data_IF_884570659610
#
_entry.id   IF_884570659610
#
_cell.length_a   1.000
_cell.length_b   1.000
_cell.length_c   1.000
_cell.angle_alpha   90.00
_cell.angle_beta   90.00
_cell.angle_gamma   90.00
#
_symmetry.space_group_name_H-M   'P 1'
#
loop_
_entity.id
_entity.type
_entity.pdbx_description
1 polymer ?
#
# COMPACT_ATOMS: atom_id res chain seq x y z
N UNK A 1 3.50 6.44 2.24
CA UNK A 1 3.07 4.55 1.72
C UNK A 1 4.47 4.31 2.17
N UNK A 2 5.48 4.75 2.82
CA UNK A 2 6.48 3.96 3.54
C UNK A 2 5.99 3.49 4.93
N UNK A 3 5.19 4.21 6.15
CA UNK A 3 4.51 3.40 7.12
C UNK A 3 4.19 2.28 6.62
N UNK A 4 3.03 2.64 5.73
CA UNK A 4 2.45 1.03 5.26
C UNK A 4 3.18 -0.12 5.04
N UNK A 5 4.22 -0.09 4.03
CA UNK A 5 4.99 -1.15 3.76
C UNK A 5 5.58 -1.46 4.98
N UNK A 6 6.37 -1.04 5.88
CA UNK A 6 6.51 -1.30 7.77
C UNK A 6 5.52 -1.85 8.17
N UNK A 7 4.56 -1.35 8.31
CA UNK A 7 3.59 -2.02 8.88
C UNK A 7 2.97 -3.35 8.35
N UNK A 8 2.93 -3.51 6.90
CA UNK A 8 2.98 -4.83 6.52
C UNK A 8 3.66 -5.45 6.54
N UNK A 9 5.20 -5.35 6.67
CA UNK A 9 6.39 -5.91 7.14
C UNK A 9 6.28 -6.71 8.31
N UNK A 10 5.66 -5.89 9.82
CA UNK A 10 5.74 -5.87 10.50
C UNK A 10 4.57 -7.53 10.75
N UNK A 11 3.54 -6.99 10.45
CA UNK A 11 2.44 -7.94 10.23
C UNK A 11 3.32 -9.30 9.64
N UNK A 12 3.72 -9.17 8.61
CA UNK A 12 4.31 -10.45 7.99
C UNK A 12 5.06 -11.19 8.87
N UNK A 13 5.74 -10.40 9.12
CA UNK A 13 7.64 -11.41 10.49
C UNK A 13 6.19 -11.52 11.59
N UNK A 14 5.79 -11.10 12.02
CA UNK A 14 4.21 -11.49 13.34
C UNK A 14 3.79 -12.82 12.86
N UNK A 15 2.87 -12.72 11.83
CA UNK A 15 2.81 -14.19 11.31
C UNK A 15 3.29 -15.11 11.30
N UNK A 16 4.63 -15.00 10.55
CA UNK A 16 5.41 -15.87 10.12
C UNK A 16 5.93 -16.57 11.40
N UNK A 17 5.98 -15.90 12.70
CA UNK A 17 6.76 -16.62 13.76
C UNK A 17 5.53 -16.31 14.67
N UNK A 18 4.55 -17.10 14.27
CA UNK A 18 3.50 -16.76 15.36
C UNK A 18 3.51 -17.56 16.60
N UNK A 19 4.00 -18.32 16.97
CA UNK A 19 4.67 -19.33 17.87
C UNK A 19 5.81 -18.37 19.40
N UNK A 20 6.17 -16.81 18.59
CA UNK A 20 7.12 -16.27 19.18
C UNK A 20 5.83 -15.13 20.20
N UNK A 21 6.34 -14.52 21.37
CA UNK A 21 5.95 -13.99 22.40
C UNK A 21 6.87 -12.54 22.03
N UNK A 22 6.23 -12.26 20.41
CA UNK A 22 7.40 -10.49 20.62
C UNK A 22 6.41 -9.90 20.30
N UNK A 23 6.39 -8.63 20.97
CA UNK A 23 5.27 -7.57 20.73
C UNK A 23 5.48 -6.92 19.51
N UNK A 24 4.36 -6.41 18.58
CA UNK A 24 4.27 -5.63 17.24
C UNK A 24 5.51 -4.55 17.16
N UNK A 25 5.63 -3.67 18.25
CA UNK A 25 7.22 -3.12 17.78
C UNK A 25 8.03 -3.41 18.01
N UNK A 26 8.64 -4.46 18.56
CA UNK A 26 9.79 -4.84 19.06
C UNK A 26 10.15 -5.94 16.98
N UNK A 27 8.81 -6.25 16.79
CA UNK A 27 9.37 -6.49 15.22
C UNK A 27 9.19 -5.68 14.08
N UNK A 28 8.91 -4.33 14.43
CA UNK A 28 9.30 -3.07 14.20
C UNK A 28 10.43 -2.81 13.88
N UNK A 29 11.22 -2.90 14.98
CA UNK A 29 12.79 -3.05 15.12
C UNK A 29 13.23 -3.78 14.31
N UNK A 30 13.31 -4.87 14.72
CA UNK A 30 13.91 -6.23 13.72
C UNK A 30 13.93 -6.06 12.30
N UNK A 31 12.51 -5.51 11.51
CA UNK A 31 12.39 -4.79 10.41
C UNK A 31 13.08 -3.62 9.92
N UNK A 32 13.31 -2.88 11.08
CA UNK A 32 13.71 -1.46 10.84
C UNK A 32 15.43 -2.02 10.67
N UNK A 33 16.14 -2.87 11.81
CA UNK A 33 17.61 -3.38 11.24
C UNK A 33 17.61 -4.22 10.31
N UNK A 34 16.78 -4.74 9.68
CA UNK A 34 16.73 -5.71 8.23
C UNK A 34 16.92 -4.30 7.41
N UNK A 35 15.75 -3.65 7.24
CA UNK A 35 15.85 -2.22 6.07
C UNK A 35 17.04 -1.38 5.76
N UNK A 36 18.05 -1.36 6.87
CA UNK A 36 18.93 -0.17 7.14
C UNK A 36 20.00 -0.73 6.49
N UNK A 37 20.70 -2.08 5.42
CA UNK A 37 21.42 -2.12 4.68
C UNK A 37 21.01 -1.79 3.85
N UNK A 38 20.00 -2.31 2.88
CA UNK A 38 19.10 -2.02 1.80
C UNK A 38 18.85 -1.21 1.32
N UNK A 39 18.71 0.26 2.53
CA UNK A 39 18.25 1.51 1.92
C UNK A 39 19.33 2.32 1.74
N UNK A 40 20.35 1.67 2.11
CA UNK A 40 22.28 2.71 1.77
C UNK A 40 22.12 2.44 0.14
N UNK A 41 21.48 1.60 -0.81
CA UNK A 41 21.69 1.72 -1.99
C UNK A 41 21.10 2.51 -3.05
N UNK A 42 22.24 3.03 -3.81
CA UNK A 42 21.34 4.26 -4.25
C UNK A 42 21.63 4.01 -5.62
N UNK A 43 21.10 2.71 -6.34
CA UNK A 43 20.85 2.72 -7.69
C UNK A 43 19.96 1.50 -7.93
N UNK A 44 18.63 2.43 -8.34
CA UNK A 44 17.51 1.57 -8.87
C UNK A 44 18.15 0.43 -9.59
N UNK A 45 18.81 0.46 -10.36
CA UNK A 45 19.52 -0.97 -11.27
C UNK A 45 19.77 -2.08 -9.94
N UNK A 46 20.12 -1.96 -8.83
CA UNK A 46 20.61 -3.38 -8.41
C UNK A 46 18.71 -3.64 -7.73
N UNK A 47 18.44 -2.79 -7.36
CA UNK A 47 16.80 -3.34 -6.89
C UNK A 47 15.76 -3.44 -7.98
N UNK A 48 16.14 -3.56 -9.08
CA UNK A 48 14.99 -3.71 -10.34
C UNK A 48 15.58 -5.01 -10.63
N UNK A 49 16.68 -5.45 -10.49
CA UNK A 49 17.12 -7.23 -10.57
C UNK A 49 16.19 -8.18 -9.76
N UNK A 50 15.98 -7.36 -8.60
CA UNK A 50 15.19 -8.35 -7.49
C UNK A 50 13.66 -7.95 -7.38
N UNK A 51 13.32 -7.35 -8.17
CA UNK A 51 11.91 -6.70 -8.72
C UNK A 51 11.02 -8.10 -9.03
N UNK A 52 11.71 -8.23 -10.39
CA UNK A 52 11.32 -9.82 -11.04
C UNK A 52 10.79 -10.85 -10.08
N UNK A 53 11.28 -11.24 -9.30
CA UNK A 53 11.30 -11.67 -8.10
C UNK A 53 10.21 -11.82 -6.72
N UNK A 54 10.22 -10.09 -6.90
CA UNK A 54 9.63 -10.25 -6.20
C UNK A 54 7.62 -10.15 -6.18
N UNK A 55 7.36 -9.63 -7.59
CA UNK A 55 6.57 -9.94 -8.18
C UNK A 55 6.07 -11.28 -8.22
N UNK A 56 6.50 -12.33 -8.74
CA UNK A 56 6.91 -13.66 -8.84
C UNK A 56 6.18 -14.07 -7.47
N UNK A 57 6.83 -13.34 -6.12
CA UNK A 57 6.53 -14.05 -5.05
C UNK A 57 4.94 -12.83 -4.41
N UNK A 58 4.44 -12.68 -4.96
CA UNK A 58 3.64 -11.88 -4.41
C UNK A 58 2.40 -12.56 -5.25
N UNK A 59 2.84 -13.40 -6.33
CA UNK A 59 1.82 -14.12 -7.17
C UNK A 59 1.72 -15.46 -6.32
N UNK A 60 2.52 -15.74 -6.15
CA UNK A 60 2.44 -17.64 -5.63
C UNK A 60 1.84 -17.26 -3.78
N UNK A 61 2.08 -16.04 -3.38
CA UNK A 61 1.45 -15.78 -1.78
C UNK A 61 0.04 -15.31 -2.27
N UNK A 62 -0.73 -14.93 -2.95
CA UNK A 62 -1.98 -14.92 -3.44
C UNK A 62 -2.42 -16.28 -3.60
N UNK A 63 -2.20 -17.26 -4.48
CA UNK A 63 -2.58 -18.68 -5.22
C UNK A 63 -2.32 -19.29 -3.95
N UNK A 64 -1.36 -19.28 -3.37
CA UNK A 64 -1.56 -20.12 -1.87
C UNK A 64 -2.32 -20.00 -0.93
N UNK A 65 -2.36 -18.40 -0.63
CA UNK A 65 -3.84 -17.78 0.42
C UNK A 65 -5.04 -18.30 -0.57
N UNK A 66 -5.19 -18.27 -1.86
CA UNK A 66 -7.16 -18.38 -2.14
C UNK A 66 -6.94 -20.20 -2.38
N UNK A 67 -5.89 -21.04 -2.25
CA UNK A 67 -6.21 -22.79 -2.37
C UNK A 67 -6.13 -22.89 -0.63
N UNK A 68 -5.75 -21.89 0.33
CA UNK A 68 -5.71 -22.57 2.09
C UNK A 68 -7.05 -22.04 2.10
N UNK A 69 -7.64 -21.43 1.88
CA UNK A 69 -8.55 -20.38 1.89
C UNK A 69 -9.81 -21.19 1.43
N UNK A 70 -9.58 -21.67 0.65
CA UNK A 70 -10.55 -22.49 -0.09
C UNK A 70 -11.02 -23.97 -0.04
N UNK A 71 -9.93 -24.77 0.80
CA UNK A 71 -9.67 -25.93 1.42
C UNK A 71 -10.58 -25.88 2.54
N UNK A 72 -9.90 -24.77 3.54
CA UNK A 72 -10.48 -24.98 5.27
C UNK A 72 -11.80 -24.34 5.11
N UNK A 73 -12.63 -23.84 4.00
CA UNK A 73 -13.96 -23.62 3.78
C UNK A 73 -14.58 -24.94 3.59
N UNK A 74 -14.18 -26.01 2.99
CA UNK A 74 -14.97 -27.16 2.67
C UNK A 74 -14.57 -27.76 3.64
N UNK A 75 -14.21 -27.89 4.28
CA UNK A 75 -13.89 -28.44 5.77
C UNK A 75 -14.62 -28.27 7.05
N UNK A 76 -14.72 -27.17 6.87
CA UNK A 76 -16.08 -27.13 8.26
C UNK A 76 -17.19 -27.54 8.06
N UNK A 77 -18.07 -28.08 9.69
CA UNK A 77 -19.40 -28.28 9.47
C UNK A 77 -20.30 -27.64 8.30
N UNK A 78 -19.86 -26.37 8.98
CA UNK A 78 -21.92 -26.13 8.55
C UNK A 78 -21.16 -24.80 6.99
N UNK A 79 -19.91 -25.62 6.46
CA UNK A 79 -19.54 -24.56 5.34
C UNK A 79 -19.09 -23.08 5.60
N UNK A 80 -18.54 -22.26 4.66
CA UNK A 80 -18.30 -20.61 4.67
C UNK A 80 -20.01 -20.60 4.46
N UNK A 81 -20.92 -19.59 5.05
CA UNK A 81 -21.93 -19.06 4.49
C UNK A 81 -21.47 -18.07 3.72
N UNK A 82 -22.01 -18.38 2.51
CA UNK A 82 -21.60 -18.37 1.50
C UNK A 82 -22.45 -16.47 1.30
N UNK A 83 -21.56 -15.22 1.06
CA UNK A 83 -21.67 -13.86 1.62
C UNK A 83 -21.97 -13.46 0.08
N UNK A 84 -23.26 -13.33 -0.40
CA UNK A 84 -23.69 -12.42 -2.10
C UNK A 84 -23.78 -11.43 -1.94
N UNK A 85 -23.81 -10.82 -0.36
CA UNK A 85 -24.42 -9.29 -0.80
C UNK A 85 -23.76 -8.26 0.88
N UNK A 86 -23.22 -7.61 0.76
CA UNK A 86 -22.77 -6.52 1.74
C UNK A 86 -23.71 -6.43 2.49
N UNK A 87 -23.44 -6.42 4.15
CA UNK A 87 -24.37 -5.78 5.00
C UNK A 87 -25.03 -4.80 4.64
N UNK A 88 -26.29 -4.41 5.68
CA UNK A 88 -26.54 -3.30 5.50
C UNK A 88 -25.77 -2.47 6.48
N UNK A 89 -25.41 -1.06 6.40
CA UNK A 89 -24.43 -0.50 6.67
C UNK A 89 -24.94 1.05 6.64
N UNK A 90 -23.96 1.79 7.82
CA UNK A 90 -23.76 3.24 8.01
C UNK A 90 -23.26 3.57 6.25
N UNK A 91 -23.81 4.46 5.65
CA UNK A 91 -23.06 4.94 4.81
C UNK A 91 -21.77 5.83 4.42
N UNK A 92 -21.24 6.18 5.39
CA UNK A 92 -19.83 6.44 5.83
C UNK A 92 -19.31 5.21 6.10
N UNK A 93 -19.59 3.68 6.96
CA UNK A 93 -18.47 2.88 6.86
C UNK A 93 -18.35 2.13 5.37
N UNK A 94 -19.22 1.96 4.79
CA UNK A 94 -18.92 1.53 2.88
C UNK A 94 -17.88 2.58 2.65
N UNK A 95 -17.26 3.79 2.86
CA UNK A 95 -16.22 4.56 2.40
C UNK A 95 -15.27 4.43 2.94
N UNK A 96 -14.72 3.94 4.06
CA UNK A 96 -13.62 3.50 4.03
C UNK A 96 -13.13 2.57 2.96
N UNK A 97 -13.60 1.91 2.31
CA UNK A 97 -13.58 1.03 1.53
C UNK A 97 -13.21 1.49 -0.06
N UNK A 98 -13.65 2.40 -0.40
CA UNK A 98 -13.69 3.61 -1.44
C UNK A 98 -12.01 4.23 -1.79
N UNK A 99 -11.65 4.58 -0.28
CA UNK A 99 -10.17 5.10 0.17
C UNK A 99 -9.43 4.21 -0.44
N UNK A 100 -9.45 2.81 0.81
CA UNK A 100 -8.77 1.81 0.48
C UNK A 100 -8.73 1.66 -1.08
N UNK A 101 -9.60 1.53 -2.11
CA UNK A 101 -10.15 1.12 -3.26
C UNK A 101 -9.21 2.28 -4.28
N UNK A 102 -8.71 3.43 -3.93
CA UNK A 102 -8.35 4.58 -4.57
C UNK A 102 -6.80 4.39 -3.72
N UNK A 103 -6.10 4.15 -2.71
CA UNK A 103 -4.94 3.64 -2.35
C UNK A 103 -4.12 2.63 -3.30
N UNK A 104 -5.35 1.79 -3.15
CA UNK A 104 -4.56 0.40 -4.38
C UNK A 104 -4.54 0.61 -5.89
N UNK A 105 -4.94 1.47 -6.74
CA UNK A 105 -5.00 2.10 -7.70
C UNK A 105 -3.78 3.31 -7.77
N UNK A 106 -3.31 3.89 -6.45
CA UNK A 106 -2.50 4.92 -6.82
C UNK A 106 -0.89 4.33 -6.59
N UNK A 107 -0.19 4.70 -7.94
CA UNK A 107 1.26 4.38 -7.95
C UNK A 107 1.36 6.09 -8.39
N UNK A 108 1.08 6.90 -8.76
CA UNK A 108 1.62 7.87 -9.98
C UNK A 108 2.93 8.97 -9.36
N UNK A 109 2.71 8.88 -7.97
CA UNK A 109 3.45 9.33 -7.35
C UNK A 109 5.18 9.15 -7.91
N UNK A 110 5.26 8.02 -8.55
CA UNK A 110 6.49 6.98 -8.46
C UNK A 110 7.15 7.09 -10.16
N UNK A 111 6.09 7.41 -10.80
CA UNK A 111 5.71 6.82 -12.38
C UNK A 111 6.80 7.72 -13.22
N UNK A 112 7.25 9.25 -12.67
CA UNK A 112 8.03 10.05 -13.36
C UNK A 112 9.70 9.45 -13.34
N UNK A 113 9.80 8.98 -12.45
CA UNK A 113 11.17 8.93 -11.42
C UNK A 113 11.59 7.18 -12.44
N UNK A 114 10.44 6.46 -12.39
CA UNK A 114 10.92 4.89 -13.14
C UNK A 114 10.69 5.25 -14.65
N UNK A 115 10.09 6.38 -14.73
CA UNK A 115 10.07 6.53 -16.18
C UNK A 115 11.60 7.13 -16.40
N UNK A 116 12.02 7.87 -16.18
CA UNK A 116 13.21 8.49 -16.13
C UNK A 116 14.57 7.23 -15.76
N UNK A 117 14.45 6.33 -15.17
CA UNK A 117 15.07 4.72 -15.47
C UNK A 117 14.97 4.17 -16.61
N UNK A 118 14.37 4.29 -17.25
CA UNK A 118 14.12 2.87 -18.52
C UNK A 118 15.25 3.60 -19.37
N UNK A 119 15.51 2.14 -19.85
CA UNK A 119 16.35 2.00 -20.98
C UNK A 119 15.99 2.87 -22.24
N UNK A 120 14.82 2.52 -22.92
CA UNK A 120 13.91 3.40 -23.48
C UNK A 120 12.36 3.72 -22.69
N UNK A 121 12.46 5.48 -22.84
CA UNK A 121 11.04 5.84 -21.95
C UNK A 121 10.12 5.74 -23.49
N UNK A 122 9.98 5.48 -24.57
CA UNK A 122 9.19 5.33 -25.31
C UNK A 122 8.30 4.35 -25.05
N UNK A 123 8.84 3.31 -24.13
CA UNK A 123 8.12 2.35 -23.91
C UNK A 123 7.24 2.00 -22.73
N UNK A 124 7.18 3.30 -22.43
CA UNK A 124 6.44 3.37 -20.75
C UNK A 124 5.19 2.86 -20.87
N UNK A 125 4.21 3.81 -22.03
CA UNK A 125 2.99 3.01 -21.85
C UNK A 125 2.70 1.88 -21.88
N UNK A 126 3.16 1.07 -22.91
CA UNK A 126 3.73 -0.54 -22.75
C UNK A 126 3.68 -1.07 -21.48
N UNK A 127 4.70 -0.43 -20.66
CA UNK A 127 4.77 -1.11 -19.23
C UNK A 127 3.75 -0.83 -18.14
N UNK A 128 3.14 0.13 -18.53
CA UNK A 128 2.03 1.15 -17.98
C UNK A 128 0.71 0.11 -17.71
N UNK A 129 0.58 -0.23 -19.28
CA UNK A 129 -0.53 -1.47 -19.51
C UNK A 129 -0.46 -2.53 -19.00
N UNK A 130 0.83 -3.35 -19.11
CA UNK A 130 0.89 -4.85 -19.16
C UNK A 130 1.04 -4.22 -17.36
N UNK A 131 1.65 -3.74 -16.69
CA UNK A 131 1.33 -3.35 -15.31
C UNK A 131 -0.15 -3.24 -14.44
N UNK A 132 -0.94 -2.65 -15.51
CA UNK A 132 -2.17 -2.43 -15.17
C UNK A 132 -3.28 -3.67 -15.31
N UNK A 133 -2.72 -4.19 -16.10
CA UNK A 133 -3.66 -5.31 -16.75
C UNK A 133 -3.50 -6.62 -15.88
N UNK A 134 -2.38 -6.76 -15.50
CA UNK A 134 -1.76 -7.80 -13.99
C UNK A 134 -2.83 -6.91 -12.95
N UNK A 135 -2.20 -6.13 -12.21
CA UNK A 135 -3.53 -5.26 -10.79
C UNK A 135 -4.50 -5.49 -11.07
N UNK A 136 -5.61 -5.17 -12.20
CA UNK A 136 -6.60 -5.17 -12.25
C UNK A 136 -7.30 -6.66 -11.53
N UNK A 137 -6.68 -7.50 -12.47
CA UNK A 137 -7.37 -9.46 -12.37
C UNK A 137 -7.00 -9.76 -10.71
N UNK A 138 -5.85 -9.14 -10.84
CA UNK A 138 -5.05 -9.64 -9.41
C UNK A 138 -6.17 -9.19 -8.01
N UNK A 139 -6.34 -7.94 -7.70
CA UNK A 139 -7.44 -7.08 -7.20
C UNK A 139 -8.39 -7.75 -6.91
N UNK A 140 -9.02 -7.74 -8.44
CA UNK A 140 -10.34 -8.20 -8.35
C UNK A 140 -10.54 -9.84 -7.74
N UNK A 141 -9.75 -10.17 -8.02
CA UNK A 141 -10.12 -11.73 -7.93
C UNK A 141 -9.51 -11.99 -5.99
N UNK A 142 -8.81 -11.52 -5.70
CA UNK A 142 -8.50 -11.69 -4.28
C UNK A 142 -9.41 -11.36 -3.64
N UNK A 143 -10.15 -9.88 -3.97
CA UNK A 143 -10.88 -9.60 -2.89
C UNK A 143 -12.49 -10.11 -3.05
N UNK A 144 -12.78 -10.42 -5.00
CA UNK A 144 -14.33 -11.38 -4.61
C UNK A 144 -13.92 -12.83 -4.05
N UNK A 145 -12.82 -13.32 -4.11
CA UNK A 145 -12.71 -14.82 -3.65
C UNK A 145 -12.41 -14.76 -2.12
N UNK A 146 -11.63 -13.87 -1.23
CA UNK A 146 -11.77 -13.50 -0.02
C UNK A 146 -12.73 -13.14 0.33
N UNK A 147 -13.73 -12.79 0.32
CA UNK A 147 -14.91 -12.12 0.53
C UNK A 147 -16.39 -13.34 0.08
N UNK A 148 -15.88 -13.66 -0.70
CA UNK A 148 -17.19 -14.66 -0.91
C UNK A 148 -16.87 -16.12 -0.33
N UNK A 149 -15.71 -16.28 0.91
CA UNK A 149 -14.93 -17.24 1.31
C UNK A 149 -15.27 -17.07 2.70
N UNK A 150 -14.93 -15.52 3.26
CA UNK A 150 -15.12 -15.43 4.60
C UNK A 150 -16.06 -14.21 4.91
N UNK A 151 -17.18 -13.69 3.83
CA UNK A 151 -17.60 -12.95 4.27
C UNK A 151 -17.16 -11.25 5.26
N UNK A 152 -18.33 -11.25 5.77
CA UNK A 152 -17.93 -9.74 7.00
C UNK A 152 -17.11 -9.95 7.75
N UNK A 153 -16.32 -11.29 8.04
CA UNK A 153 -14.97 -11.99 8.62
C UNK A 153 -13.87 -11.72 8.68
N UNK A 154 -13.56 -11.37 6.95
CA UNK A 154 -12.50 -10.72 6.07
C UNK A 154 -11.48 -9.92 7.35
N UNK A 155 -10.35 -10.21 6.90
CA UNK A 155 -9.68 -9.36 8.06
C UNK A 155 -9.08 -8.19 7.00
N UNK A 156 -8.46 -7.55 7.57
CA UNK A 156 -8.02 -6.03 6.67
C UNK A 156 -6.63 -6.88 6.08
N UNK A 157 -5.87 -7.23 6.59
CA UNK A 157 -4.67 -8.15 6.38
C UNK A 157 -5.25 -9.54 5.76
N UNK A 158 -5.12 -10.07 5.03
CA UNK A 158 -5.76 -11.28 4.66
C UNK A 158 -4.72 -12.54 4.50
N UNK A 159 -3.03 -12.39 5.17
CA UNK A 159 -2.68 -13.24 5.50
C UNK A 159 -2.93 -13.60 6.81
N UNK A 160 -3.49 -12.84 7.76
CA UNK A 160 -3.81 -13.19 9.05
C UNK A 160 -5.21 -13.95 9.04
N UNK A 161 -5.99 -14.25 8.42
CA UNK A 161 -7.26 -14.78 8.06
C UNK A 161 -6.63 -16.73 8.08
N UNK A 162 -4.92 -16.97 8.05
CA UNK A 162 -4.54 -18.25 7.35
C UNK A 162 -4.55 -19.53 8.47
N UNK A 163 -4.45 -20.69 8.54
CA UNK A 163 -4.21 -21.42 9.83
C UNK A 163 -3.10 -21.13 10.42
N UNK A 164 -2.80 -21.43 11.34
CA UNK A 164 -1.13 -21.43 12.32
C UNK A 164 -0.33 -22.69 12.00
N UNK A 165 0.15 -22.69 10.33
CA UNK A 165 1.41 -24.04 10.76
C UNK A 165 2.59 -23.38 9.82
N UNK A 166 2.94 -24.24 8.81
CA UNK A 166 4.22 -24.05 8.48
C UNK A 166 3.88 -23.22 7.12
N UNK A 167 2.48 -23.49 6.44
CA UNK A 167 2.35 -22.86 4.79
C UNK A 167 2.21 -20.92 5.43
N UNK A 168 1.59 -20.57 6.85
CA UNK A 168 1.67 -19.64 7.27
C UNK A 168 2.75 -18.74 7.36
N UNK A 169 3.72 -19.39 7.78
CA UNK A 169 5.15 -19.11 7.80
C UNK A 169 5.47 -19.07 6.37
N UNK A 170 5.65 -19.60 5.61
CA UNK A 170 6.01 -19.89 3.75
C UNK A 170 5.69 -18.51 3.58
N UNK A 171 4.16 -18.51 3.67
CA UNK A 171 3.60 -17.73 2.66
C UNK A 171 3.71 -15.73 3.11
N UNK A 172 4.03 -15.52 4.61
CA UNK A 172 4.23 -14.77 5.26
C UNK A 172 5.47 -13.94 4.75
N UNK A 173 6.42 -14.85 5.08
CA UNK A 173 7.80 -14.58 4.76
C UNK A 173 8.23 -14.62 3.58
N UNK A 174 7.80 -15.14 2.19
CA UNK A 174 7.60 -14.41 0.67
C UNK A 174 6.84 -12.60 0.59
N UNK A 175 5.72 -12.68 1.37
CA UNK A 175 5.10 -11.50 1.51
C UNK A 175 5.79 -10.49 2.10
N UNK A 176 6.90 -10.70 3.17
CA UNK A 176 7.34 -9.64 3.95
C UNK A 176 8.62 -9.38 2.66
N UNK A 177 9.25 -10.01 2.28
CA UNK A 177 10.30 -10.29 1.27
C UNK A 177 9.60 -9.07 -0.20
N UNK A 178 8.23 -9.16 -0.38
CA UNK A 178 7.96 -8.70 -1.29
C UNK A 178 7.61 -7.06 -1.12
N UNK A 179 7.28 -6.96 0.33
CA UNK A 179 7.24 -5.24 0.78
C UNK A 179 8.40 -4.86 0.95
N UNK A 180 9.52 -5.50 1.34
CA UNK A 180 10.64 -5.14 1.79
C UNK A 180 11.07 -4.63 0.24
N UNK A 181 11.37 -4.94 -0.77
CA UNK A 181 11.31 -4.44 -2.24
C UNK A 181 10.69 -3.73 -2.18
N UNK A 182 9.33 -3.59 -2.09
CA UNK A 182 8.49 -2.45 -2.54
C UNK A 182 8.68 -0.75 -1.29
N UNK A 183 8.89 -1.17 -0.35
CA UNK A 183 9.73 -0.23 0.44
C UNK A 183 10.81 0.20 -0.42
N UNK A 184 11.75 -0.35 -0.92
CA UNK A 184 13.14 0.20 -1.29
C UNK A 184 12.93 0.61 -2.45
N UNK A 185 12.18 0.58 -3.72
CA UNK A 185 11.45 1.06 -4.82
C UNK A 185 11.29 2.43 -4.25
N UNK A 186 10.14 2.82 -3.45
CA UNK A 186 9.31 3.93 -2.80
C UNK A 186 10.36 4.93 -1.77
N UNK A 187 11.34 4.24 -1.03
CA UNK A 187 12.34 5.25 -0.41
C UNK A 187 13.23 5.46 -1.10
N UNK A 188 14.23 5.15 -2.05
CA UNK A 188 15.34 5.54 -2.81
C UNK A 188 14.67 6.85 -3.88
N UNK A 189 13.98 7.30 -4.34
CA UNK A 189 13.59 8.52 -4.68
C UNK A 189 13.16 9.66 -3.84
N UNK A 190 12.64 9.04 -2.58
CA UNK A 190 12.42 10.02 -1.28
C UNK A 190 13.36 10.50 -1.15
N UNK A 191 14.63 9.88 -0.58
CA UNK A 191 15.82 10.00 0.13
C UNK A 191 16.51 11.02 -0.93
N UNK A 192 16.80 10.52 -2.08
CA UNK A 192 17.11 11.10 -3.34
C UNK A 192 16.48 12.77 -3.53
N UNK A 193 14.92 13.09 -3.22
CA UNK A 193 14.13 14.30 -2.99
C UNK A 193 14.69 15.51 -2.31
N UNK A 194 14.71 14.62 -0.95
CA UNK A 194 15.14 15.18 0.09
C UNK A 194 16.66 15.76 0.45
N UNK A 195 17.76 14.88 -0.16
CA UNK A 195 18.74 15.45 -0.40
C UNK A 195 19.22 16.55 -1.26
N UNK A 196 18.28 16.58 -2.64
CA UNK A 196 18.63 17.76 -3.42
C UNK A 196 17.38 18.72 -2.97
N UNK A 197 16.68 18.68 -2.12
CA UNK A 197 16.31 20.22 -1.05
C UNK A 197 17.58 20.44 0.15
N UNK A 198 17.97 19.79 0.63
CA UNK A 198 18.80 19.84 2.14
C UNK A 198 20.05 20.38 1.36
N UNK A 199 20.84 19.68 0.27
CA UNK A 199 22.41 20.23 -0.19
C UNK A 199 21.63 20.13 -1.87
N UNK A 200 21.43 21.61 -1.90
CA UNK A 200 21.54 22.25 -3.41
C UNK A 200 22.86 21.77 -4.14
N UNK A 201 23.56 21.01 -5.49
CA UNK A 201 23.80 21.44 -5.56
C UNK A 201 25.22 21.30 -5.74
N UNK A 202 25.44 19.39 -5.00
CA UNK A 202 26.33 18.82 -4.51
C UNK A 202 25.72 17.21 -4.35
N UNK A 203 25.94 16.25 -4.73
CA UNK A 203 25.83 14.97 -4.20
C UNK A 203 26.18 14.67 -2.60
N UNK A 204 25.07 14.27 -2.13
CA UNK A 204 25.05 13.93 -0.66
C UNK A 204 26.34 13.07 -0.03
N UNK A 205 26.93 13.15 0.79
CA UNK A 205 27.89 12.54 1.05
C UNK A 205 27.49 11.00 1.55
N UNK A 206 28.01 10.07 2.11
CA UNK A 206 28.17 8.92 2.44
C UNK A 206 26.98 8.69 3.84
N UNK A 207 27.59 9.47 4.59
CA UNK A 207 27.06 10.03 6.31
C UNK A 207 25.56 10.59 6.05
N UNK A 208 25.53 11.60 5.10
CA UNK A 208 24.74 12.63 4.97
C UNK A 208 23.43 11.71 4.66
N UNK A 209 23.42 10.81 3.55
CA UNK A 209 23.01 9.96 2.89
C UNK A 209 21.71 8.98 4.27
N UNK A 210 23.20 7.98 4.98
CA UNK A 210 22.96 7.44 5.68
C UNK A 210 21.84 8.34 7.19
N UNK A 211 21.87 9.47 7.16
CA UNK A 211 21.03 9.85 8.36
C UNK A 211 20.01 10.59 8.03
N UNK A 212 19.71 10.98 6.58
CA UNK A 212 18.60 10.69 5.95
C UNK A 212 17.95 9.78 5.78
N UNK A 213 18.46 8.22 4.87
CA UNK A 213 18.09 7.53 5.15
C UNK A 213 17.57 6.83 6.48
N UNK A 214 17.87 6.73 7.60
CA UNK A 214 17.74 6.27 9.13
C UNK A 214 16.22 7.43 9.65
N UNK A 215 16.52 8.27 8.85
CA UNK A 215 15.28 9.34 9.63
C UNK A 215 14.16 9.13 9.15
N UNK A 216 14.30 8.97 7.48
CA UNK A 216 13.21 8.47 6.58
C UNK A 216 12.21 7.00 7.55
N UNK A 217 13.22 6.46 7.58
CA UNK A 217 13.07 4.91 7.94
C UNK A 217 12.80 5.19 9.68
N UNK A 218 13.07 5.51 10.76
CA UNK A 218 12.77 6.09 11.63
C UNK A 218 11.49 6.30 11.71
N UNK A 219 11.07 7.65 10.47
CA UNK A 219 9.55 8.05 10.61
C UNK A 219 8.68 7.19 10.49
N UNK A 220 8.72 5.82 9.39
CA UNK A 220 8.10 4.98 9.06
C UNK A 220 7.77 3.86 10.54
N UNK A 221 8.94 3.66 10.95
CA UNK A 221 8.49 2.91 12.07
C UNK A 221 7.39 3.79 13.26
N UNK A 222 7.55 4.87 13.46
CA UNK A 222 7.04 5.68 14.21
C UNK A 222 5.80 5.81 14.05
N UNK A 223 5.15 6.21 13.01
CA UNK A 223 4.07 6.29 11.86
C UNK A 223 3.48 4.32 11.96
N UNK A 224 4.13 3.41 12.11
CA UNK A 224 3.93 2.09 11.96
C UNK A 224 3.27 1.54 13.20
N UNK A 225 3.81 1.97 14.24
CA UNK A 225 3.66 1.59 15.25
C UNK A 225 2.08 2.95 16.22
N UNK A 226 2.16 4.18 15.78
CA UNK A 226 1.05 5.12 16.08
C UNK A 226 -0.28 4.71 15.18
N UNK A 227 -0.14 4.09 14.28
CA UNK A 227 -1.25 3.43 13.64
C UNK A 227 -1.61 1.87 13.03
N UNK A 228 -0.89 0.68 14.14
CA UNK A 228 -1.08 -0.29 14.34
C UNK A 228 -1.93 -0.99 13.27
N UNK A 229 -2.99 -0.60 12.75
CA UNK A 229 -4.12 -0.64 11.97
C UNK A 229 -4.29 -1.13 10.56
N UNK A 230 -3.65 -1.92 9.53
CA UNK A 230 -3.60 -1.98 8.25
C UNK A 230 -4.80 -1.07 7.26
N UNK A 231 -6.03 -1.37 7.30
CA UNK A 231 -6.95 -1.04 6.94
C UNK A 231 -7.38 0.69 7.23
N UNK A 232 -7.42 1.18 8.39
CA UNK A 232 -7.63 1.95 8.56
C UNK A 232 -6.23 3.24 8.07
N UNK A 233 -5.03 2.99 8.51
CA UNK A 233 -4.12 3.34 7.65
C UNK A 233 -3.96 3.44 5.96
N UNK A 234 -4.34 2.49 5.55
CA UNK A 234 -4.57 2.41 3.93
C UNK A 234 -5.69 3.22 3.83
N UNK A 235 -6.93 3.42 4.44
CA UNK A 235 -8.02 4.24 4.93
C UNK A 235 -7.67 5.62 4.62
N UNK A 236 -6.84 6.34 5.12
CA UNK A 236 -6.05 7.34 5.40
C UNK A 236 -5.56 8.04 4.22
N UNK A 237 -4.50 7.42 3.66
CA UNK A 237 -3.48 7.54 3.05
C UNK A 237 -4.00 7.59 1.39
N UNK A 238 -5.42 6.64 1.48
CA UNK A 238 -6.34 6.75 0.01
C UNK A 238 -7.00 7.75 0.02
N UNK A 239 -7.50 8.11 1.46
CA UNK A 239 -8.35 10.05 1.34
C UNK A 239 -7.06 11.19 1.14
N UNK A 240 -6.04 10.90 2.26
CA UNK A 240 -5.50 11.82 2.52
C UNK A 240 -4.21 12.55 0.94
N UNK A 241 -3.52 11.59 0.66
CA UNK A 241 -3.02 11.53 -0.58
C UNK A 241 -3.00 10.97 -1.74
N UNK A 242 -4.02 9.76 -2.31
CA UNK A 242 -4.41 8.94 -2.93
C UNK A 242 -5.50 10.00 -3.52
N UNK A 243 -6.27 10.32 -3.24
CA UNK A 243 -7.73 11.20 -3.96
C UNK A 243 -7.30 12.01 -4.72
N UNK A 244 -6.16 13.23 -3.73
CA UNK A 244 -5.37 13.95 -4.56
C UNK A 244 -5.10 14.02 -5.86
N UNK A 245 -3.71 12.75 -5.91
CA UNK A 245 -2.79 12.36 -6.69
C UNK A 245 -3.61 11.90 -7.40
N UNK A 246 -4.79 11.02 -8.24
CA UNK A 246 -5.22 10.26 -8.86
C UNK A 246 -6.80 11.63 -9.59
N UNK A 247 -7.05 12.16 -8.72
CA UNK A 247 -8.06 12.92 -8.98
C UNK A 247 -8.17 14.53 -8.80
N UNK A 248 -7.48 15.43 -8.49
CA UNK A 248 -7.18 16.43 -8.10
C UNK A 248 -5.91 16.54 -9.51
N UNK A 249 -4.45 16.21 -8.77
CA UNK A 249 -3.15 16.88 -9.66
C UNK A 249 -4.10 16.91 -11.09
N UNK A 250 -3.95 15.52 -11.85
CA UNK A 250 -3.99 15.39 -13.34
C UNK A 250 -4.70 15.85 -13.98
N UNK A 251 -6.45 16.33 -13.85
CA UNK A 251 -7.23 17.50 -14.11
C UNK A 251 -6.75 18.93 -14.00
N UNK A 252 -6.01 19.43 -13.20
CA UNK A 252 -5.07 20.48 -12.79
C UNK A 252 -4.23 20.75 -13.95
N UNK A 253 -3.45 19.59 -13.89
CA UNK A 253 -2.20 20.04 -14.82
C UNK A 253 -3.09 19.71 -16.36
N UNK A 254 -3.65 18.79 -16.89
CA UNK A 254 -4.33 19.34 -17.95
C UNK A 254 -5.10 20.56 -18.78
N UNK A 255 -5.61 21.04 -17.49
CA UNK A 255 -6.27 22.60 -18.01
C UNK A 255 -5.14 23.36 -18.02
N UNK A 256 -3.90 23.56 -17.31
CA UNK A 256 -3.22 24.40 -17.04
C UNK A 256 -2.20 23.99 -18.03
N UNK A 257 -1.98 22.85 -18.51
CA UNK A 257 -1.14 22.78 -20.31
C UNK A 257 -1.77 23.06 -21.06
N UNK A 258 -3.37 23.10 -21.66
CA UNK A 258 -3.83 23.43 -22.32
C UNK A 258 -3.95 25.31 -22.52
N UNK A 259 -4.55 25.28 -21.25
CA UNK A 259 -4.31 27.15 -21.06
C UNK A 259 -2.78 27.55 -21.85
N UNK A 260 -1.91 27.02 -21.10
CA UNK A 260 -0.46 27.42 -21.66
C UNK A 260 0.05 27.39 -23.16
N UNK A 261 -0.55 26.17 -23.80
CA UNK A 261 -0.56 26.25 -25.29
C UNK A 261 -1.46 26.84 -26.38
N UNK A 262 -2.81 27.44 -25.24
CA UNK A 262 -3.72 27.91 -26.46
C UNK A 262 -4.63 27.04 -26.80
N UNK A 263 -4.89 26.06 -26.28
CA UNK A 263 -5.27 24.88 -27.51
C UNK A 263 -6.89 24.87 -26.57
N UNK A 264 -7.78 25.04 -27.40
CA UNK A 264 -9.32 24.59 -26.93
C UNK A 264 -9.54 23.39 -26.26
N UNK A 265 -9.75 23.02 -25.05
CA UNK A 265 -10.15 22.41 -24.40
C UNK A 265 -11.78 21.50 -24.93
N UNK A 266 -11.65 20.10 -25.32
CA UNK A 266 -12.84 19.61 -25.82
C UNK A 266 -14.55 19.64 -24.47
N UNK A 267 -15.60 19.67 -25.34
CA UNK A 267 -16.75 19.76 -24.00
C UNK A 267 -16.54 18.07 -23.14
N UNK A 268 -15.96 17.18 -23.54
CA UNK A 268 -15.98 15.88 -22.89
C UNK A 268 -14.74 15.96 -21.88
N UNK A 269 -13.20 16.79 -22.40
CA UNK A 269 -12.64 17.48 -21.61
C UNK A 269 -12.63 17.95 -20.15
N UNK A 270 -13.35 18.72 -20.35
CA UNK A 270 -14.15 20.36 -19.65
C UNK A 270 -14.79 19.31 -18.61
N UNK A 271 -16.03 18.40 -18.92
CA UNK A 271 -16.97 17.75 -18.62
C UNK A 271 -16.38 17.03 -17.31
N UNK A 272 -14.96 15.90 -17.87
CA UNK A 272 -14.43 15.20 -16.72
C UNK A 272 -13.59 15.92 -15.83
N UNK A 273 -13.29 16.71 -16.45
CA UNK A 273 -12.13 17.58 -15.40
C UNK A 273 -13.23 17.94 -14.25
N UNK A 274 -14.00 18.49 -14.90
CA UNK A 274 -14.55 19.11 -13.58
C UNK A 274 -15.83 18.39 -12.53
N UNK A 275 -16.08 17.26 -13.42
CA UNK A 275 -16.01 16.20 -12.36
C UNK A 275 -15.55 15.73 -11.55
N UNK A 276 -14.53 15.41 -12.06
CA UNK A 276 -13.66 14.96 -11.55
C UNK A 276 -12.79 16.22 -9.96
N UNK A 277 -12.73 17.47 -10.44
CA UNK A 277 -12.35 18.21 -9.62
C UNK A 277 -14.02 19.01 -8.23
N UNK A 278 -14.84 18.96 -9.15
CA UNK A 278 -16.02 19.69 -8.24
C UNK A 278 -16.40 18.28 -7.35
N UNK A 279 -16.78 17.09 -7.78
CA UNK A 279 -17.49 16.49 -7.60
C UNK A 279 -16.62 14.97 -6.53
N UNK A 280 -15.94 14.48 -7.40
CA UNK A 280 -15.22 12.95 -7.27
C UNK A 280 -14.12 13.67 -6.21
N UNK A 281 -12.92 14.50 -6.14
CA UNK A 281 -12.19 15.00 -5.21
C UNK A 281 -12.41 15.09 -3.93
N UNK A 282 -13.49 16.53 -3.51
CA UNK A 282 -13.51 16.79 -2.73
C UNK A 282 -15.06 15.60 -2.32
N UNK A 283 -15.31 14.82 -2.59
CA UNK A 283 -16.43 13.73 -2.24
C UNK A 283 -15.14 12.80 -1.36
N UNK A 284 -14.17 12.38 -2.03
CA UNK A 284 -13.24 11.11 -2.10
C UNK A 284 -12.41 11.72 -1.06
N UNK A 285 -12.02 13.05 -0.94
CA UNK A 285 -11.22 13.79 0.15
C UNK A 285 -11.84 13.43 1.26
N UNK A 286 -12.82 14.68 1.55
CA UNK A 286 -13.86 15.00 2.43
C UNK A 286 -14.21 13.80 3.29
N UNK A 287 -15.13 13.03 2.44
CA UNK A 287 -15.97 11.94 3.31
C UNK A 287 -14.79 11.09 3.91
N UNK A 288 -14.04 10.69 3.13
CA UNK A 288 -12.58 9.40 3.36
C UNK A 288 -12.02 9.69 4.44
N UNK A 289 -11.86 11.18 4.92
CA UNK A 289 -10.95 11.92 5.77
C UNK A 289 -12.18 11.44 6.92
N UNK A 290 -12.95 11.88 7.05
CA UNK A 290 -13.57 11.35 7.99
C UNK A 290 -14.29 10.01 8.61
N UNK A 291 -14.43 9.37 7.52
CA UNK A 291 -14.89 8.00 7.61
C UNK A 291 -13.28 7.54 8.43
N UNK A 292 -12.28 7.40 7.80
CA UNK A 292 -11.03 6.92 8.07
C UNK A 292 -10.13 6.95 9.69
N UNK A 293 -10.77 8.67 9.86
CA UNK A 293 -10.78 9.47 11.09
C UNK A 293 -11.55 8.56 12.17
N UNK A 294 -12.76 8.30 12.04
CA UNK A 294 -13.72 7.98 12.89
C UNK A 294 -13.51 6.40 13.20
N UNK A 295 -13.30 5.90 12.25
CA UNK A 295 -12.62 4.04 11.94
C UNK A 295 -11.38 4.14 13.24
N UNK A 296 -10.75 5.04 12.91
CA UNK A 296 -9.19 5.03 13.46
C UNK A 296 -9.78 5.57 15.09
N UNK A 297 -10.30 6.54 15.63
CA UNK A 297 -10.77 6.53 16.94
C UNK A 297 -11.68 5.76 17.22
N UNK A 298 -12.29 5.11 16.95
CA UNK A 298 -13.06 3.84 17.15
C UNK A 298 -12.14 2.71 17.75
N UNK A 299 -10.87 2.43 16.79
CA UNK A 299 -10.14 1.21 17.31
C UNK A 299 -8.85 2.02 18.00
N UNK A 300 -8.78 3.16 18.55
CA UNK A 300 -7.70 3.85 19.15
C UNK A 300 -8.46 4.13 20.97
N UNK A 301 -9.64 3.56 20.87
CA UNK A 301 -10.41 3.72 22.26
C UNK A 301 -10.18 2.59 23.01
N UNK A 302 -9.71 1.48 22.12
CA UNK A 302 -9.26 -0.47 22.83
C UNK A 302 -7.80 -0.50 23.06
N UNK A 303 -7.07 -0.08 21.96
CA UNK A 303 -5.56 -0.18 21.87
C UNK A 303 -4.99 1.09 21.63
N UNK A 304 -4.07 1.25 22.28
CA UNK A 304 -3.08 2.27 22.96
C UNK A 304 -1.69 2.39 21.76
N UNK A 305 -1.23 3.40 21.44
CA UNK A 305 0.09 3.22 20.51
C UNK A 305 1.56 2.63 20.81
N UNK A 306 1.68 1.83 20.46
CA UNK A 306 2.79 0.60 21.04
C UNK A 306 2.69 0.16 22.22
N UNK A 307 1.64 -0.25 21.91
CA UNK A 307 1.15 -1.01 22.97
C UNK A 307 1.49 -2.67 22.44
N UNK A 308 2.19 -3.67 23.54
CA UNK A 308 2.45 -4.94 23.68
C UNK A 308 1.18 -6.03 22.81
N UNK A 309 0.91 -5.94 21.61
CA UNK A 309 -0.09 -6.78 20.66
C UNK A 309 0.80 -7.53 20.35
N UNK A 310 0.16 -9.12 21.12
CA UNK A 310 0.89 -10.70 20.71
C UNK A 310 0.63 -11.11 19.32
N UNK A 311 -0.93 -10.79 19.02
CA UNK A 311 -1.23 -11.26 17.87
C UNK A 311 -2.05 -12.57 17.90
N UNK A 312 -2.66 -12.71 18.55
CA UNK A 312 -3.43 -13.62 19.31
C UNK A 312 -5.06 -13.57 19.18
#
# INVERSE_FOLDING_TARGET
>A
VLPLYMLTAIESFRAAFYWTNICYHEWGLVVMAILVFPVQKRSYHDISRVVALSDAAVVVVIVCILIILGTEGQNTPDGFTHHSSPPPGAFLSRYNNVSAFLFAYQGQSVFLEMMSEMRDQRNWPKALWLGQSLMIPTYTLTASIGYYLLGDTVPGFLPAALPNNGAKTFINLLLAFHVIVAYLIHNHPLNVGIEMIIFPGAPATQTQHLVISISVLASAYLVANLIPFFSELVGILGAAFGSPIMLFYPPVFYIVGMRSRDVPMSLISKATCGFSLCVLFPFTFVCGLIAAFNALAERWADHSPFDCDLGT
#
